data_IF_301764928490
#
_entry.id   IF_301764928490
#
_cell.length_a   1.000
_cell.length_b   1.000
_cell.length_c   1.000
_cell.angle_alpha   90.00
_cell.angle_beta   90.00
_cell.angle_gamma   90.00
#
_symmetry.space_group_name_H-M   'P 1'
#
loop_
_entity.id
_entity.type
_entity.pdbx_description
1 polymer ?
#
# COMPACT_ATOMS: atom_id res chain seq x y z
N UNK A 1 -6.25 5.43 0.09
CA UNK A 1 -7.05 6.04 0.09
C UNK A 1 -7.72 6.25 1.78
N UNK A 2 -7.55 7.17 2.31
CA UNK A 2 -7.99 7.41 3.74
C UNK A 2 -9.46 7.04 4.15
N UNK A 3 -9.80 5.68 4.02
CA UNK A 3 -11.16 4.91 4.60
C UNK A 3 -11.68 5.80 5.63
N UNK A 4 -11.30 6.61 6.45
CA UNK A 4 -12.44 7.22 7.46
C UNK A 4 -12.53 8.38 6.74
N UNK A 5 -11.68 8.93 6.38
CA UNK A 5 -12.41 10.22 5.32
C UNK A 5 -13.63 10.59 4.52
N UNK A 6 -13.75 9.12 3.64
CA UNK A 6 -14.77 9.18 2.77
C UNK A 6 -15.69 8.49 3.85
N UNK A 7 -15.72 7.76 4.81
CA UNK A 7 -16.59 7.47 5.34
C UNK A 7 -17.39 9.00 5.99
N UNK A 8 -16.47 9.30 7.08
CA UNK A 8 -17.19 10.89 7.74
C UNK A 8 -17.75 11.37 6.81
N UNK A 9 -17.29 11.37 5.79
CA UNK A 9 -18.13 12.61 4.21
C UNK A 9 -19.36 12.23 4.21
N UNK A 10 -19.41 10.64 3.87
CA UNK A 10 -20.66 10.28 3.46
C UNK A 10 -21.63 9.86 4.96
N UNK A 11 -21.12 10.06 6.51
CA UNK A 11 -22.24 9.93 7.27
C UNK A 11 -22.69 11.75 7.77
N UNK A 12 -21.53 12.64 7.34
CA UNK A 12 -21.90 14.15 6.99
C UNK A 12 -23.02 14.20 6.42
N UNK A 13 -23.03 13.78 4.75
CA UNK A 13 -23.76 14.05 3.96
C UNK A 13 -25.14 13.53 4.08
N UNK A 14 -25.22 12.16 5.00
CA UNK A 14 -26.77 11.56 5.46
C UNK A 14 -27.48 12.46 6.54
N UNK A 15 -26.45 12.54 7.17
CA UNK A 15 -27.25 13.82 8.55
C UNK A 15 -27.57 15.30 8.06
N UNK A 16 -27.28 15.54 6.79
CA UNK A 16 -27.29 16.64 6.16
C UNK A 16 -28.70 16.50 5.61
N UNK A 17 -28.66 15.41 5.01
CA UNK A 17 -30.58 14.88 4.70
C UNK A 17 -31.66 14.64 5.36
N UNK A 18 -30.79 14.06 6.40
CA UNK A 18 -32.02 13.94 7.77
C UNK A 18 -32.39 15.07 8.44
N UNK A 19 -31.13 15.76 8.66
CA UNK A 19 -31.49 17.76 9.24
C UNK A 19 -32.42 18.56 8.42
N UNK A 20 -32.44 18.23 7.07
CA UNK A 20 -32.76 19.38 6.26
C UNK A 20 -34.56 18.40 5.83
N UNK A 21 -34.05 17.49 5.69
CA UNK A 21 -35.57 16.77 5.88
C UNK A 21 -36.94 17.05 7.31
N UNK A 22 -36.15 16.70 8.39
CA UNK A 22 -36.38 16.90 9.24
C UNK A 22 -36.83 18.46 9.60
N UNK A 23 -36.42 19.81 9.36
CA UNK A 23 -36.45 20.88 9.64
C UNK A 23 -37.86 21.16 8.00
N UNK A 24 -37.89 20.41 6.87
CA UNK A 24 -39.03 21.01 6.16
C UNK A 24 -40.31 19.78 6.56
N UNK A 25 -40.05 19.10 7.68
CA UNK A 25 -41.45 18.60 8.07
C UNK A 25 -42.08 19.48 8.81
N UNK A 26 -41.21 19.75 9.97
CA UNK A 26 -41.54 20.70 10.90
C UNK A 26 -42.31 21.66 10.41
N UNK A 27 -42.32 22.40 9.12
CA UNK A 27 -42.99 23.68 8.91
C UNK A 27 -44.20 23.49 8.05
N UNK A 28 -44.69 22.00 7.88
CA UNK A 28 -45.68 21.72 6.79
C UNK A 28 -46.60 20.84 7.71
N UNK A 29 -47.68 21.26 7.37
CA UNK A 29 -48.78 20.12 7.79
C UNK A 29 -48.50 18.77 6.70
N UNK A 30 -48.46 17.74 7.65
CA UNK A 30 -48.47 16.92 6.44
C UNK A 30 -49.39 16.70 5.54
N UNK A 31 -49.41 16.43 4.29
CA UNK A 31 -49.43 16.63 3.01
C UNK A 31 -49.22 15.48 2.69
N UNK A 32 -49.94 14.80 0.85
CA UNK A 32 -49.04 14.43 -0.23
C UNK A 32 -47.21 14.89 -0.31
N UNK A 33 -47.64 16.03 -0.22
CA UNK A 33 -46.15 16.19 -0.48
C UNK A 33 -44.86 15.90 0.60
N UNK A 34 -45.27 15.75 1.47
CA UNK A 34 -44.48 15.09 2.34
C UNK A 34 -43.57 13.25 2.38
N UNK A 35 -44.73 12.91 2.00
CA UNK A 35 -45.04 11.66 1.63
C UNK A 35 -43.98 11.70 0.13
N UNK A 36 -44.51 12.15 -0.92
CA UNK A 36 -43.60 12.89 -2.32
C UNK A 36 -41.47 12.86 -1.37
N UNK A 37 -41.42 13.56 -0.60
CA UNK A 37 -40.01 13.78 -0.48
C UNK A 37 -39.29 12.65 0.28
N UNK A 38 -40.00 11.73 0.88
CA UNK A 38 -39.88 10.52 1.56
C UNK A 38 -39.11 9.80 0.55
N UNK A 39 -40.22 9.71 -0.46
CA UNK A 39 -39.92 8.25 -1.78
C UNK A 39 -38.77 8.92 -2.18
N UNK A 40 -38.94 10.22 -2.80
CA UNK A 40 -37.43 10.50 -3.52
C UNK A 40 -36.49 10.97 -2.91
N UNK A 41 -36.57 10.80 -1.36
CA UNK A 41 -34.97 10.51 -0.28
C UNK A 41 -34.81 9.27 -0.70
N UNK A 42 -35.65 8.82 -0.19
CA UNK A 42 -35.72 6.82 -0.33
C UNK A 42 -34.77 6.02 -1.86
N UNK A 43 -35.43 6.75 -2.81
CA UNK A 43 -34.29 6.65 -4.02
C UNK A 43 -33.50 6.99 -4.57
N UNK A 44 -33.25 8.17 -4.04
CA UNK A 44 -31.73 8.94 -4.07
C UNK A 44 -30.81 8.59 -3.43
N UNK A 45 -31.07 7.53 -2.17
CA UNK A 45 -30.43 6.88 -1.18
C UNK A 45 -29.95 5.81 -2.25
N UNK A 46 -30.93 4.95 -2.45
CA UNK A 46 -30.63 3.84 -3.50
C UNK A 46 -29.77 3.74 -4.54
N UNK A 47 -30.72 4.43 -5.37
CA UNK A 47 -29.96 5.04 -6.64
C UNK A 47 -27.83 5.77 -6.65
N UNK A 48 -28.13 6.19 -5.42
CA UNK A 48 -26.52 6.39 -4.95
C UNK A 48 -25.74 5.48 -4.66
N UNK A 49 -26.34 4.62 -4.05
CA UNK A 49 -25.83 3.20 -3.09
C UNK A 49 -25.74 2.68 -4.47
N UNK A 50 -26.37 2.46 -5.47
CA UNK A 50 -26.35 1.53 -6.44
C UNK A 50 -25.04 2.22 -7.28
N UNK A 51 -25.08 3.06 -7.64
CA UNK A 51 -23.49 3.79 -8.68
C UNK A 51 -22.44 3.63 -8.16
N UNK A 52 -22.34 3.57 -6.08
CA UNK A 52 -21.08 3.50 -5.55
C UNK A 52 -21.24 2.34 -5.71
N UNK A 53 -21.80 1.30 -5.79
CA UNK A 53 -21.54 -0.52 -5.79
C UNK A 53 -21.12 -1.23 -6.77
N UNK A 54 -21.59 -0.21 -7.81
CA UNK A 54 -21.43 -0.09 -9.44
C UNK A 54 -19.87 -0.12 -9.86
N UNK A 55 -19.69 1.57 -9.03
CA UNK A 55 -17.79 1.51 -8.95
C UNK A 55 -17.01 1.09 -8.59
N UNK A 56 -17.72 0.63 -7.34
CA UNK A 56 -16.59 -0.61 -6.29
C UNK A 56 -16.23 -1.65 -6.87
N UNK A 57 -17.23 -2.28 -7.68
CA UNK A 57 -17.54 -3.39 -8.79
C UNK A 57 -16.42 -2.78 -9.77
N UNK A 58 -16.27 -2.57 -10.70
CA UNK A 58 -15.79 -1.77 -11.81
C UNK A 58 -13.89 -1.40 -11.72
N UNK A 59 -13.60 -1.04 -10.16
CA UNK A 59 -12.84 -0.81 -9.90
C UNK A 59 -12.00 -1.91 -9.63
N UNK A 60 -12.57 -3.34 -9.11
CA UNK A 60 -12.15 -4.04 -8.51
C UNK A 60 -11.75 -5.29 -10.09
N UNK A 61 -12.62 -4.72 -10.81
CA UNK A 61 -12.32 -5.79 -12.23
C UNK A 61 -11.34 -5.20 -13.05
N UNK A 62 -11.22 -3.86 -13.28
CA UNK A 62 -9.81 -3.19 -13.54
C UNK A 62 -9.01 -3.58 -12.86
N UNK A 63 -8.79 -3.67 -11.88
CA UNK A 63 -7.47 -4.46 -10.66
C UNK A 63 -7.23 -5.90 -11.42
N UNK A 64 -8.21 -6.10 -11.55
CA UNK A 64 -7.91 -7.70 -11.66
C UNK A 64 -7.51 -8.35 -12.59
N UNK A 65 -7.83 -7.36 -14.42
CA UNK A 65 -7.56 -7.48 -15.47
C UNK A 65 -6.27 -6.81 -15.60
N UNK A 66 -5.51 -5.73 -14.32
CA UNK A 66 -4.15 -5.75 -14.22
C UNK A 66 -3.00 -6.19 -13.72
N UNK A 67 -3.74 -7.38 -12.96
CA UNK A 67 -2.64 -8.31 -12.50
C UNK A 67 -2.71 -9.52 -13.37
N UNK A 68 -3.40 -9.37 -14.32
CA UNK A 68 -3.38 -10.71 -15.23
C UNK A 68 -2.42 -10.31 -16.29
N UNK A 69 -1.81 -8.75 -15.99
CA UNK A 69 -1.40 -7.94 -17.53
C UNK A 69 0.16 -7.88 -17.33
N UNK A 70 0.13 -7.75 -15.89
CA UNK A 70 2.13 -7.69 -15.15
C UNK A 70 2.59 -8.69 -15.47
N UNK A 71 3.87 -8.31 -16.41
CA UNK A 71 4.83 -9.17 -16.01
C UNK A 71 6.24 -8.65 -15.14
N UNK A 72 6.96 -9.49 -15.15
CA UNK A 72 6.85 -10.91 -14.66
C UNK A 72 5.58 -11.32 -13.90
N UNK A 73 4.83 -12.25 -14.08
CA UNK A 73 3.97 -13.26 -13.35
C UNK A 73 4.57 -13.22 -11.61
N UNK A 74 3.44 -11.90 -10.71
CA UNK A 74 4.01 -12.03 -9.35
C UNK A 74 2.48 -12.75 -8.65
N UNK A 75 3.12 -13.53 -7.67
CA UNK A 75 1.95 -14.15 -6.23
C UNK A 75 1.57 -12.85 -5.53
N UNK A 76 0.38 -12.58 -6.28
CA UNK A 76 -0.46 -11.65 -5.74
C UNK A 76 -1.37 -11.65 -4.42
N UNK A 77 -1.57 -13.79 -4.00
CA UNK A 77 -2.02 -13.79 -2.82
C UNK A 77 -1.25 -12.78 -1.42
N UNK A 78 -0.29 -12.87 -1.46
CA UNK A 78 0.03 -11.52 -0.28
C UNK A 78 0.25 -9.87 -0.83
N UNK A 79 -0.55 -9.53 -1.72
CA UNK A 79 -0.43 -8.38 -2.09
C UNK A 79 -1.92 -7.71 -2.01
N UNK A 80 -2.15 -7.33 -0.89
CA UNK A 80 -3.97 -6.79 -1.16
C UNK A 80 -4.19 -4.93 -1.66
N UNK A 81 -2.45 -4.31 -1.69
CA UNK A 81 -2.22 -3.40 -1.68
C UNK A 81 -2.68 -2.76 -3.02
N UNK A 82 -3.78 -2.12 -3.81
CA UNK A 82 -3.86 -1.53 -4.55
C UNK A 82 -3.15 -0.65 -5.70
N UNK A 83 -2.39 -0.07 -4.67
CA UNK A 83 -1.46 1.16 -5.19
C UNK A 83 -0.09 0.70 -5.51
N UNK A 84 0.16 -1.06 -5.27
CA UNK A 84 1.16 -1.51 -5.24
C UNK A 84 1.04 -2.03 -7.15
N UNK A 85 -0.11 -2.79 -6.94
CA UNK A 85 -0.14 -3.27 -8.24
C UNK A 85 -0.31 -2.18 -9.60
N UNK A 86 -1.01 -1.22 -9.18
CA UNK A 86 -1.14 0.19 -10.35
C UNK A 86 0.43 0.48 -10.24
N UNK A 87 1.30 0.56 -9.15
CA UNK A 87 2.66 0.97 -9.47
C UNK A 87 3.07 -0.07 -10.40
N UNK A 88 3.21 -1.11 -10.39
CA UNK A 88 3.66 -2.32 -11.01
C UNK A 88 3.31 -2.28 -12.77
N UNK A 89 1.89 -2.01 -12.74
CA UNK A 89 1.38 -1.93 -14.13
C UNK A 89 1.97 -0.85 -15.02
N UNK A 90 2.46 0.17 -14.19
CA UNK A 90 3.39 1.39 -14.92
C UNK A 90 4.26 1.60 -14.95
N UNK A 91 5.12 0.60 -14.26
CA UNK A 91 6.25 -0.01 -14.66
C UNK A 91 6.83 -0.91 -15.43
N UNK A 92 5.59 -1.61 -15.99
CA UNK A 92 6.22 -2.76 -16.76
C UNK A 92 6.72 -2.68 -17.61
N UNK A 93 6.78 -1.19 -18.43
CA UNK A 93 7.97 -1.11 -19.49
C UNK A 93 9.27 -1.23 -19.53
N UNK A 94 9.34 -1.24 -18.30
CA UNK A 94 11.10 -1.26 -17.80
C UNK A 94 11.09 -2.58 -18.36
N UNK A 95 10.54 -3.74 -17.90
CA UNK A 95 11.18 -5.45 -18.36
C UNK A 95 11.90 -5.14 -19.17
N UNK A 96 11.43 -4.41 -20.52
CA UNK A 96 12.17 -4.68 -21.66
C UNK A 96 13.39 -4.38 -21.52
N UNK A 97 14.00 -3.75 -20.84
CA UNK A 97 15.44 -2.81 -20.60
C UNK A 97 16.20 -3.59 -20.19
N UNK A 98 15.66 -4.62 -18.79
CA UNK A 98 16.38 -5.59 -18.31
C UNK A 98 15.56 -6.52 -17.22
N UNK A 99 15.13 -7.43 -18.04
CA UNK A 99 14.16 -8.33 -17.93
C UNK A 99 14.87 -9.06 -16.36
N UNK A 100 16.02 -9.17 -15.96
CA UNK A 100 16.74 -9.94 -15.21
C UNK A 100 16.52 -9.46 -13.88
N UNK A 101 17.09 -7.69 -13.77
CA UNK A 101 16.66 -6.95 -13.06
C UNK A 101 15.38 -6.57 -12.35
N UNK A 102 14.30 -6.53 -13.62
CA UNK A 102 12.90 -6.18 -12.96
C UNK A 102 12.30 -7.85 -12.35
N UNK A 103 12.86 -8.91 -12.56
CA UNK A 103 12.59 -10.31 -12.03
C UNK A 103 12.47 -9.74 -10.86
N UNK A 104 13.80 -9.80 -10.32
CA UNK A 104 14.34 -10.18 -9.21
C UNK A 104 14.16 -8.70 -8.41
N UNK A 105 13.47 -7.22 -8.89
CA UNK A 105 12.82 -6.74 -7.96
C UNK A 105 11.61 -6.97 -7.49
N UNK A 106 10.71 -7.81 -8.75
CA UNK A 106 9.84 -8.52 -8.48
C UNK A 106 9.54 -9.76 -7.67
N UNK A 107 10.90 -10.34 -7.26
CA UNK A 107 10.71 -11.42 -6.71
C UNK A 107 10.90 -11.17 -4.88
N UNK A 108 11.57 -9.64 -4.80
CA UNK A 108 12.09 -9.07 -3.56
C UNK A 108 11.11 -8.17 -2.92
N UNK A 109 10.12 -7.61 -4.03
CA UNK A 109 8.85 -7.52 -3.89
C UNK A 109 7.89 -8.35 -2.67
N UNK A 110 7.39 -9.34 -3.95
CA UNK A 110 6.87 -10.40 -3.37
C UNK A 110 7.13 -11.03 -1.97
N UNK A 111 8.45 -11.08 -1.75
CA UNK A 111 8.92 -11.64 -0.31
C UNK A 111 8.72 -10.76 0.42
N UNK A 112 8.58 -9.35 0.06
CA UNK A 112 8.11 -7.98 1.04
C UNK A 112 7.19 -7.71 1.79
N UNK A 113 5.96 -8.68 0.99
CA UNK A 113 4.63 -8.74 1.03
C UNK A 113 4.57 -9.47 1.62
N UNK A 114 4.85 -10.86 1.60
CA UNK A 114 4.72 -11.70 1.95
C UNK A 114 5.19 -11.88 3.63
N UNK A 115 6.29 -10.77 3.55
CA UNK A 115 6.75 -10.64 5.29
C UNK A 115 5.90 -9.89 5.96
N UNK A 116 5.19 -8.83 5.63
CA UNK A 116 4.16 -8.01 5.81
C UNK A 116 3.31 -9.35 6.22
N UNK A 117 2.32 -9.78 5.57
CA UNK A 117 0.91 -11.14 6.23
C UNK A 117 1.60 -11.81 6.58
N UNK A 118 2.72 -12.31 6.96
CA UNK A 118 2.71 -13.04 8.26
C UNK A 118 3.05 -12.41 9.11
N UNK A 119 3.56 -11.31 9.56
CA UNK A 119 3.97 -10.52 10.73
C UNK A 119 2.54 -9.99 11.37
N UNK A 120 1.27 -9.66 10.06
CA UNK A 120 -0.13 -9.41 10.41
C UNK A 120 -0.91 -10.77 11.17
N UNK A 121 -0.79 -11.87 10.83
CA UNK A 121 -0.86 -13.05 11.41
C UNK A 121 -0.03 -13.45 12.71
N UNK A 122 0.82 -13.33 12.53
CA UNK A 122 1.53 -13.83 13.88
C UNK A 122 2.80 -12.30 14.85
N UNK A 123 2.93 -11.94 15.36
CA UNK A 123 3.55 -10.72 15.81
C UNK A 123 4.74 -11.43 16.67
N UNK A 124 4.52 -12.60 16.95
CA UNK A 124 5.81 -13.00 17.86
C UNK A 124 7.08 -12.95 17.22
N UNK A 125 7.55 -12.94 16.08
CA UNK A 125 9.03 -12.48 15.62
C UNK A 125 8.79 -11.27 14.88
N UNK A 126 8.15 -10.47 14.78
CA UNK A 126 7.90 -9.12 14.62
C UNK A 126 9.34 -8.38 14.75
N UNK A 127 9.93 -8.41 15.23
CA UNK A 127 11.60 -7.91 15.28
C UNK A 127 12.20 -8.37 14.05
N UNK A 128 12.09 -9.85 14.03
CA UNK A 128 13.11 -10.38 12.96
C UNK A 128 12.77 -10.52 11.60
N UNK A 129 11.14 -10.50 11.77
CA UNK A 129 10.09 -9.42 10.41
C UNK A 129 11.00 -8.34 9.55
N UNK A 130 10.49 -7.22 10.95
CA UNK A 130 11.27 -6.28 10.25
C UNK A 130 12.84 -6.29 9.81
N UNK A 131 14.22 -6.44 10.31
CA UNK A 131 15.06 -6.66 9.66
C UNK A 131 14.47 -7.40 8.58
N UNK A 132 13.74 -8.21 7.61
CA UNK A 132 13.83 -9.03 6.66
C UNK A 132 13.16 -7.99 5.72
N UNK A 133 12.10 -6.98 6.27
CA UNK A 133 11.44 -5.55 5.55
C UNK A 133 12.47 -4.71 5.26
N UNK A 134 13.62 -4.45 5.74
CA UNK A 134 14.10 -3.72 5.61
C UNK A 134 15.23 -4.52 4.13
N UNK A 135 15.74 -5.21 4.35
CA UNK A 135 16.30 -5.94 3.40
C UNK A 135 15.57 -5.87 2.08
N UNK A 136 14.33 -6.45 2.51
CA UNK A 136 13.81 -6.73 1.08
C UNK A 136 12.83 -5.64 0.27
N UNK A 137 13.21 -4.57 1.12
CA UNK A 137 12.87 -2.81 0.75
C UNK A 137 14.01 -2.65 -0.15
N UNK A 138 15.60 -2.60 0.96
CA UNK A 138 16.48 -2.32 -0.26
C UNK A 138 16.64 -2.94 -1.08
N UNK A 139 16.53 -4.69 -1.45
CA UNK A 139 16.41 -5.23 -2.52
C UNK A 139 15.80 -4.50 -3.48
N UNK A 140 14.58 -4.84 -3.57
CA UNK A 140 13.94 -3.73 -4.72
C UNK A 140 13.83 -2.55 -5.10
N UNK A 141 14.68 -1.99 -4.26
CA UNK A 141 14.64 -0.59 -5.10
C UNK A 141 15.87 -0.36 -5.33
N UNK A 142 17.03 -1.34 -5.51
CA UNK A 142 18.35 -1.71 -5.78
C UNK A 142 18.40 -2.37 -7.03
N UNK A 143 17.47 -3.06 -7.29
CA UNK A 143 17.24 -3.80 -8.50
C UNK A 143 16.25 -2.76 -9.09
N UNK A 144 15.54 -2.21 -8.84
CA UNK A 144 14.76 -0.95 -9.86
C UNK A 144 15.62 0.30 -10.50
N UNK A 145 16.87 0.56 -9.55
CA UNK A 145 17.30 1.36 -9.94
C UNK A 145 18.66 0.64 -10.72
N UNK A 146 19.15 -0.22 -10.96
CA UNK A 146 20.11 -1.12 -11.39
C UNK A 146 19.25 -1.43 -13.17
N UNK A 147 18.05 -1.05 -13.50
CA UNK A 147 17.71 -1.06 -14.41
C UNK A 147 17.86 0.73 -15.37
N UNK A 148 17.97 1.72 -14.43
CA UNK A 148 18.72 2.83 -15.02
C UNK A 148 19.96 2.67 -15.48
N UNK A 149 20.64 1.78 -15.40
CA UNK A 149 22.06 1.76 -16.28
C UNK A 149 21.81 0.61 -17.90
N UNK A 150 20.81 -0.09 -18.05
CA UNK A 150 20.21 -0.36 -19.39
C UNK A 150 19.37 0.36 -19.84
N UNK A 151 19.01 1.73 -19.17
CA UNK A 151 18.69 2.56 -20.47
C UNK A 151 18.74 3.11 -21.39
N UNK A 152 18.52 3.69 -22.74
CA UNK A 152 19.09 4.37 -23.35
C UNK A 152 19.13 5.44 -23.11
N UNK A 153 20.06 6.26 -23.44
CA UNK A 153 20.55 8.02 -23.06
C UNK A 153 19.34 8.99 -23.28
N UNK A 154 18.10 8.23 -22.90
CA UNK A 154 16.99 9.24 -23.24
C UNK A 154 17.28 9.86 -21.31
N UNK A 155 17.01 11.25 -21.85
CA UNK A 155 16.44 11.73 -19.80
C UNK A 155 15.41 11.56 -19.50
N UNK A 156 14.42 11.55 -20.72
CA UNK A 156 13.07 11.57 -19.99
C UNK A 156 12.49 9.96 -19.59
N UNK A 157 13.35 9.14 -20.00
CA UNK A 157 13.24 7.62 -19.46
C UNK A 157 13.90 7.50 -18.09
N UNK A 158 14.89 7.98 -17.86
CA UNK A 158 15.62 8.05 -17.00
C UNK A 158 14.76 8.51 -15.76
N UNK A 159 14.28 9.99 -16.14
CA UNK A 159 14.12 10.93 -15.12
C UNK A 159 12.54 10.43 -14.47
N UNK A 160 11.58 9.87 -15.28
CA UNK A 160 10.58 8.84 -15.37
C UNK A 160 10.64 7.27 -14.52
N UNK A 161 12.00 6.84 -14.57
CA UNK A 161 11.99 5.62 -14.03
C UNK A 161 12.57 6.44 -12.07
N UNK A 162 13.29 7.35 -12.35
CA UNK A 162 13.72 7.44 -10.76
C UNK A 162 12.91 8.15 -10.15
N UNK A 163 11.74 8.74 -10.50
CA UNK A 163 10.48 8.96 -9.63
C UNK A 163 9.68 7.67 -9.48
N UNK A 164 9.97 7.06 -10.45
CA UNK A 164 8.96 5.76 -9.93
C UNK A 164 9.76 4.82 -8.94
N UNK A 165 11.06 5.14 -8.96
CA UNK A 165 11.71 4.42 -7.42
C UNK A 165 11.35 5.52 -6.25
N UNK A 166 11.86 6.93 -6.17
CA UNK A 166 10.78 7.57 -4.99
C UNK A 166 9.77 7.44 -4.68
N UNK A 167 8.74 6.89 -5.44
CA UNK A 167 7.27 6.50 -5.45
C UNK A 167 7.16 5.12 -4.60
N UNK A 168 7.83 4.17 -5.29
CA UNK A 168 8.26 3.02 -4.84
C UNK A 168 8.87 2.92 -3.58
N UNK A 169 9.92 3.65 -3.24
CA UNK A 169 10.07 4.03 -1.68
C UNK A 169 9.12 4.46 -0.85
N UNK A 170 8.64 5.56 -1.37
CA UNK A 170 7.13 6.22 -0.62
C UNK A 170 6.25 4.69 -0.27
N UNK A 171 5.90 4.18 -0.90
CA UNK A 171 4.96 2.83 -1.12
C UNK A 171 5.31 1.73 0.34
N UNK A 172 6.03 1.45 0.66
CA UNK A 172 7.06 0.62 0.98
C UNK A 172 7.07 1.16 2.23
N UNK A 173 7.74 2.14 2.63
CA UNK A 173 8.60 3.09 3.87
C UNK A 173 6.55 3.10 4.22
N UNK A 174 5.50 3.76 3.69
CA UNK A 174 4.25 3.53 4.27
C UNK A 174 3.56 2.10 5.14
N UNK A 175 4.47 1.35 3.93
CA UNK A 175 3.53 -0.04 4.36
C UNK A 175 4.37 -0.05 5.61
N UNK A 176 5.35 -0.44 5.50
CA UNK A 176 6.43 -0.81 6.84
C UNK A 176 6.45 0.08 8.41
N UNK A 177 5.39 1.53 8.20
CA UNK A 177 5.27 2.24 9.09
C UNK A 177 3.96 1.81 9.68
N UNK A 178 2.86 1.02 9.01
CA UNK A 178 1.86 -0.25 9.25
C UNK A 178 2.53 -1.22 10.13
N UNK A 179 3.51 -1.29 9.98
CA UNK A 179 3.88 -2.75 10.62
C UNK A 179 4.43 -2.56 12.39
N UNK A 180 5.44 -1.00 11.97
CA UNK A 180 5.47 -0.38 13.18
C UNK A 180 4.67 -0.05 13.90
N UNK A 181 3.47 0.38 13.78
CA UNK A 181 2.56 0.80 14.37
C UNK A 181 1.92 -0.86 15.29
N UNK A 182 2.04 -1.43 14.51
CA UNK A 182 1.77 -3.15 15.43
C UNK A 182 2.76 -3.33 16.22
N UNK A 183 3.84 -3.17 15.55
CA UNK A 183 5.09 -3.44 16.97
C UNK A 183 4.89 -3.12 18.04
N UNK A 184 4.77 -1.35 17.75
CA UNK A 184 4.73 -0.43 18.90
C UNK A 184 3.18 -1.01 20.17
N UNK A 185 2.55 -1.41 19.70
CA UNK A 185 1.19 -1.95 20.34
C UNK A 185 1.54 -3.34 20.91
N UNK A 186 2.73 -3.91 20.33
CA UNK A 186 2.85 -5.53 21.02
C UNK A 186 3.89 -5.19 21.81
N UNK A 187 4.75 -3.98 21.89
CA UNK A 187 5.57 -4.48 23.02
C UNK A 187 5.16 -3.43 24.23
N UNK A 188 3.93 -2.66 23.85
CA UNK A 188 3.36 -2.22 25.27
C UNK A 188 3.02 -3.10 26.20
N UNK A 189 1.95 -4.13 25.41
CA UNK A 189 1.19 -5.02 26.06
C UNK A 189 2.12 -6.23 26.55
N UNK A 190 3.00 -6.63 25.53
CA UNK A 190 3.95 -8.03 25.92
C UNK A 190 5.59 -7.57 25.88
N UNK A 191 6.22 -7.04 27.31
CA UNK A 191 7.24 -6.89 27.28
C UNK A 191 8.46 -8.53 27.63
N UNK A 192 9.07 -9.06 26.34
CA UNK A 192 9.27 -10.39 26.16
C UNK A 192 10.99 -10.30 25.31
N UNK A 193 11.91 -10.60 25.95
CA UNK A 193 13.40 -10.55 24.97
C UNK A 193 13.34 -10.26 23.55
N UNK A 194 12.20 -10.52 22.80
CA UNK A 194 12.61 -10.23 21.45
C UNK A 194 12.02 -8.62 21.54
N UNK A 195 11.47 -8.09 21.97
CA UNK A 195 11.25 -7.00 21.76
C UNK A 195 12.21 -5.94 22.05
N UNK A 196 13.33 -5.75 20.82
CA UNK A 196 14.06 -5.34 20.62
C UNK A 196 13.64 -3.33 20.09
N UNK A 197 14.19 -2.53 20.45
CA UNK A 197 13.34 -1.57 19.80
C UNK A 197 13.94 -1.40 18.43
N UNK A 198 13.15 -1.42 18.09
CA UNK A 198 13.21 -0.81 16.22
C UNK A 198 14.00 0.66 15.86
N UNK A 199 14.68 0.70 15.72
CA UNK A 199 15.55 2.42 15.36
C UNK A 199 14.85 3.03 13.81
N UNK A 200 14.51 3.72 13.65
CA UNK A 200 13.82 4.23 12.39
C UNK A 200 14.71 5.43 12.68
N UNK A 201 15.55 5.18 11.03
CA UNK A 201 16.41 6.71 11.02
C UNK A 201 18.02 6.02 10.65
N UNK A 202 18.55 7.07 10.36
CA UNK A 202 20.41 6.47 9.96
C UNK A 202 20.80 5.67 10.75
N UNK A 203 21.10 4.25 11.02
CA UNK A 203 21.75 3.10 12.09
C UNK A 203 23.36 3.90 12.13
N UNK A 204 23.96 3.94 13.21
CA UNK A 204 24.70 4.21 13.31
C UNK A 204 25.70 3.29 12.67
N UNK A 205 26.41 3.41 11.78
CA UNK A 205 27.70 2.59 11.35
C UNK A 205 28.58 1.92 12.61
N UNK A 206 27.70 0.63 12.25
CA UNK A 206 28.35 -0.16 13.28
C UNK A 206 29.54 -1.01 12.74
N UNK A 207 30.76 -0.39 13.06
CA UNK A 207 32.43 -0.48 13.02
C UNK A 207 33.08 -1.83 13.14
N UNK A 208 31.93 -2.78 14.23
CA UNK A 208 32.43 -4.10 14.90
C UNK A 208 32.15 -4.72 13.85
N UNK A 209 31.10 -4.86 12.78
CA UNK A 209 30.66 -5.77 12.13
C UNK A 209 31.38 -6.31 10.79
N UNK A 210 32.09 -4.84 10.28
CA UNK A 210 33.00 -4.99 9.44
C UNK A 210 34.88 -5.55 9.05
N UNK A 211 34.61 -6.13 10.54
CA UNK A 211 36.06 -6.22 10.63
C UNK A 211 36.23 -7.72 11.10
N UNK A 212 35.14 -8.89 10.52
CA UNK A 212 35.24 -10.29 10.18
C UNK A 212 35.25 -10.61 8.55
N UNK A 213 36.58 -11.53 8.67
CA UNK A 213 36.95 -12.11 7.44
C UNK A 213 37.85 -10.46 5.89
N UNK A 214 38.89 -9.72 6.66
CA UNK A 214 39.39 -9.79 5.05
C UNK A 214 41.15 -9.99 5.15
N UNK A 215 41.66 -10.84 6.03
CA UNK A 215 43.28 -11.29 6.18
C UNK A 215 42.76 -12.94 6.72
N UNK A 216 42.96 -13.56 6.17
CA UNK A 216 43.49 -15.11 5.97
C UNK A 216 43.47 -15.73 4.90
N UNK A 217 43.87 -15.36 3.74
CA UNK A 217 44.44 -16.52 2.48
C UNK A 217 45.84 -15.99 2.27
N UNK A 218 46.84 -15.61 2.88
CA UNK A 218 47.95 -15.79 2.51
C UNK A 218 49.15 -16.64 3.83
N UNK A 219 48.63 -17.78 3.96
CA UNK A 219 50.08 -18.45 4.82
C UNK A 219 49.87 -19.90 3.63
#
# INVERSE_FOLDING_TARGET
MNYNNLYNKKIVFYLLIIATSFFIINKINVTIKTFLIILVSWYSINFFNKYIKFNEENEKEIEEEKKEYIIPTINFNNIDNQKIVNFLFSIQEYHRYNPSAYEQFSDCLGNFYKVIKDTQKNTKQIYLNWELLEKYKKCSLNNLHSITLSLPSDVNLITKLDKKILELEDILVNDMLKIYEIYKDHIKKNRNWYSKEIVIGPQPYNIKESTIHTYDYFM
#
